data_IF_694331887653
#
_entry.id   IF_694331887653
#
_cell.length_a   1.000
_cell.length_b   1.000
_cell.length_c   1.000
_cell.angle_alpha   90.00
_cell.angle_beta   90.00
_cell.angle_gamma   90.00
#
_symmetry.space_group_name_H-M   'P 1'
#
loop_
_entity.id
_entity.type
_entity.pdbx_description
1 polymer ?
#
# COMPACT_ATOMS: atom_id res chain seq x y z
N UNK A 1 -4.97 16.26 48.62
CA UNK A 1 -4.00 16.10 47.34
C UNK A 1 -2.97 16.80 49.29
N UNK A 2 -1.84 16.05 49.09
CA UNK A 2 -1.22 16.43 50.48
C UNK A 2 0.02 17.14 49.60
N UNK A 3 1.29 16.09 50.49
CA UNK A 3 2.79 16.51 50.33
C UNK A 3 3.01 16.80 48.86
N UNK A 4 2.50 15.27 48.00
CA UNK A 4 2.62 15.18 46.06
C UNK A 4 1.65 16.15 45.62
N UNK A 5 1.50 16.94 46.12
CA UNK A 5 0.47 17.89 45.00
C UNK A 5 0.93 18.16 43.93
N UNK A 6 2.60 18.77 44.12
CA UNK A 6 3.56 19.61 42.65
C UNK A 6 3.28 17.92 42.23
N UNK A 7 3.69 16.80 41.75
CA UNK A 7 3.83 15.99 41.38
C UNK A 7 2.65 14.88 40.75
N UNK A 8 1.52 15.28 41.75
CA UNK A 8 0.04 14.93 40.87
C UNK A 8 -0.36 15.76 39.59
N UNK A 9 0.12 17.29 40.13
CA UNK A 9 -0.38 18.23 38.71
C UNK A 9 0.98 17.76 37.79
N UNK A 10 2.33 17.61 37.77
CA UNK A 10 2.92 16.85 36.82
C UNK A 10 2.27 15.65 35.80
N UNK A 11 2.01 14.82 36.89
CA UNK A 11 1.17 13.59 36.35
C UNK A 11 0.22 13.89 34.81
N UNK A 12 -0.48 14.88 36.03
CA UNK A 12 -2.10 14.83 34.93
C UNK A 12 -1.35 15.58 33.88
N UNK A 13 -0.74 17.00 34.40
CA UNK A 13 -0.39 17.78 33.01
C UNK A 13 0.63 16.76 31.58
N UNK A 14 0.91 15.99 32.02
CA UNK A 14 1.96 15.06 31.19
C UNK A 14 0.56 14.12 30.42
N UNK A 15 -0.07 13.13 31.35
CA UNK A 15 -0.73 13.07 30.55
C UNK A 15 -2.34 13.61 29.64
N UNK A 16 -2.34 14.93 30.30
CA UNK A 16 -3.50 16.02 29.17
C UNK A 16 -2.71 16.21 27.93
N UNK A 17 -1.40 16.36 28.15
CA UNK A 17 -0.72 16.64 26.71
C UNK A 17 -0.52 15.61 25.68
N UNK A 18 0.16 14.36 26.17
CA UNK A 18 0.24 13.35 25.85
C UNK A 18 -1.35 12.57 25.18
N UNK A 19 -2.29 12.46 25.61
CA UNK A 19 -3.47 12.33 25.19
C UNK A 19 -4.09 12.87 24.34
N UNK A 20 -3.55 14.42 24.50
CA UNK A 20 -3.98 15.33 23.67
C UNK A 20 -2.92 15.35 21.89
N UNK A 21 -1.73 15.26 21.78
CA UNK A 21 -0.85 14.82 21.07
C UNK A 21 -1.75 13.51 20.07
N UNK A 22 -1.69 12.10 21.13
CA UNK A 22 -2.35 10.91 20.58
C UNK A 22 -4.26 11.60 19.76
N UNK A 23 -4.71 11.61 20.31
CA UNK A 23 -6.06 12.05 19.72
C UNK A 23 -5.74 12.96 18.54
N UNK A 24 -5.27 14.30 18.58
CA UNK A 24 -4.95 14.40 17.77
C UNK A 24 -3.94 14.07 16.39
N UNK A 25 -2.88 13.23 16.26
CA UNK A 25 -2.34 12.04 15.53
C UNK A 25 -3.30 10.88 15.45
N UNK A 26 -4.34 10.80 15.78
CA UNK A 26 -5.06 9.79 15.48
C UNK A 26 -6.04 10.50 14.62
N UNK A 27 -7.26 11.59 14.47
CA UNK A 27 -7.65 12.14 13.79
C UNK A 27 -7.08 12.62 12.58
N UNK A 28 -5.76 12.42 12.52
CA UNK A 28 -4.71 12.98 11.09
C UNK A 28 -4.63 11.59 10.08
N UNK A 29 -4.51 10.33 11.57
CA UNK A 29 -4.52 8.96 10.65
C UNK A 29 -5.52 8.91 9.83
N UNK A 30 -6.97 9.51 10.23
CA UNK A 30 -8.38 8.89 10.05
C UNK A 30 -8.32 9.45 8.56
N UNK A 31 -8.06 10.51 8.31
CA UNK A 31 -8.17 11.33 7.74
C UNK A 31 -7.12 11.27 6.29
N UNK A 32 -5.96 10.81 6.97
CA UNK A 32 -4.88 10.78 5.77
C UNK A 32 -4.49 9.00 5.35
N UNK A 33 -4.94 8.08 5.85
CA UNK A 33 -5.44 6.61 5.78
C UNK A 33 -5.91 6.58 4.11
N UNK A 34 -5.29 5.36 3.33
CA UNK A 34 -5.07 5.48 2.00
C UNK A 34 -6.55 5.27 1.66
N UNK A 35 -7.27 5.78 0.93
CA UNK A 35 -8.58 5.28 0.50
C UNK A 35 -8.91 3.94 -0.02
N UNK A 36 -9.47 2.69 0.16
CA UNK A 36 -9.83 2.12 -0.88
C UNK A 36 -10.61 2.38 -1.57
N UNK A 37 -10.20 2.26 -2.48
CA UNK A 37 -11.12 2.29 -3.86
C UNK A 37 -12.56 1.76 -3.98
N UNK A 38 -13.78 2.24 -5.00
CA UNK A 38 -14.89 1.78 -5.02
C UNK A 38 -14.69 0.47 -5.67
N UNK A 39 -13.51 0.64 -7.13
CA UNK A 39 -13.54 -0.34 -8.34
C UNK A 39 -12.03 -0.26 -8.39
N UNK A 40 -11.38 -1.11 -9.09
CA UNK A 40 -10.65 -1.22 -10.06
C UNK A 40 -11.09 -1.43 -11.54
N UNK A 41 -10.92 -1.07 -12.43
CA UNK A 41 -11.53 -0.88 -13.61
C UNK A 41 -9.94 -1.18 -14.83
N UNK A 42 -10.21 -1.85 -15.79
CA UNK A 42 -9.22 -1.86 -16.97
C UNK A 42 -9.82 -0.32 -17.65
N UNK A 43 -8.86 -0.64 -18.80
CA UNK A 43 -8.69 0.97 -19.65
C UNK A 43 -10.54 0.97 -20.90
N UNK A 44 -10.64 -0.48 -20.80
CA UNK A 44 -12.42 -0.23 -21.36
C UNK A 44 -13.83 -0.44 -20.25
N UNK A 45 -13.22 -0.17 -18.89
CA UNK A 45 -14.07 0.38 -18.35
C UNK A 45 -14.34 -0.82 -17.85
N UNK A 46 -14.27 -2.11 -17.90
CA UNK A 46 -14.56 -3.48 -16.99
C UNK A 46 -14.14 -3.83 -15.56
N UNK A 47 -15.33 -3.86 -14.81
CA UNK A 47 -14.68 -4.29 -13.51
C UNK A 47 -13.80 -4.98 -12.91
N UNK A 48 -12.47 -4.92 -12.48
CA UNK A 48 -12.25 -6.10 -12.23
C UNK A 48 -11.66 -6.50 -10.50
N UNK A 49 -11.49 -5.09 -9.56
CA UNK A 49 -12.30 -5.67 -8.29
C UNK A 49 -12.85 -4.58 -7.71
N UNK A 50 -13.87 -5.43 -6.69
CA UNK A 50 -14.53 -4.06 -5.98
C UNK A 50 -13.99 -3.72 -4.20
N UNK A 51 -14.47 -3.04 -3.77
CA UNK A 51 -14.34 -2.63 -2.18
C UNK A 51 -14.71 -4.00 -1.70
N UNK A 52 -15.51 -4.80 -1.84
CA UNK A 52 -15.75 -5.60 -1.23
C UNK A 52 -14.68 -6.97 -1.40
N UNK A 53 -14.77 -7.14 -2.56
CA UNK A 53 -13.83 -8.25 -2.89
C UNK A 53 -12.12 -7.91 -1.90
N UNK A 54 -11.57 -6.50 -1.75
CA UNK A 54 -10.67 -6.31 -0.65
C UNK A 54 -11.08 -6.66 0.76
N UNK A 55 -11.86 -6.36 0.79
CA UNK A 55 -12.88 -6.68 2.57
C UNK A 55 -12.65 -7.63 2.38
N UNK A 56 -13.38 -8.82 2.06
CA UNK A 56 -13.36 -10.06 1.95
C UNK A 56 -12.13 -10.68 1.75
N UNK A 57 -11.23 -10.37 0.83
CA UNK A 57 -9.63 -11.00 1.04
C UNK A 57 -9.27 -10.42 1.98
N UNK A 58 -9.46 -9.37 2.77
CA UNK A 58 -8.88 -8.97 4.14
C UNK A 58 -9.13 -9.84 5.47
N UNK A 59 -10.18 -10.37 5.25
CA UNK A 59 -11.05 -11.17 6.07
C UNK A 59 -10.99 -12.58 5.78
N UNK A 60 -10.09 -12.96 4.65
CA UNK A 60 -9.52 -14.78 4.49
C UNK A 60 -8.13 -14.39 4.77
N UNK A 61 -7.73 -13.35 4.33
CA UNK A 61 -5.86 -13.14 4.79
C UNK A 61 -6.06 -13.24 6.78
N UNK A 62 -7.68 -12.61 7.57
CA UNK A 62 -6.80 -13.26 9.17
C UNK A 62 -7.35 -14.32 8.92
N UNK A 63 -8.18 -14.93 8.27
CA UNK A 63 -8.92 -16.82 8.89
C UNK A 63 -7.62 -17.39 8.53
N UNK A 64 -6.33 -17.55 7.30
CA UNK A 64 -5.01 -17.66 7.40
C UNK A 64 -4.02 -17.76 8.44
N UNK A 65 -4.48 -16.80 9.27
CA UNK A 65 -3.35 -16.59 10.79
C UNK A 65 -3.18 -14.85 10.61
N UNK A 66 -3.54 -14.53 9.21
CA UNK A 66 -3.03 -12.76 9.24
C UNK A 66 -1.70 -12.54 9.65
N UNK A 67 -1.17 -11.82 10.29
CA UNK A 67 0.08 -11.73 10.63
C UNK A 67 0.94 -12.64 11.28
N UNK A 68 0.49 -13.78 11.39
CA UNK A 68 1.35 -15.06 12.38
C UNK A 68 2.36 -15.62 11.16
N UNK A 69 1.26 -15.36 9.77
CA UNK A 69 2.51 -16.27 8.71
C UNK A 69 3.53 -15.86 8.11
N UNK A 70 3.13 -14.53 7.77
CA UNK A 70 4.52 -13.43 7.48
C UNK A 70 3.67 -11.94 7.99
N UNK A 71 4.16 -10.90 6.60
CA UNK A 71 4.13 -9.63 7.15
C UNK A 71 2.99 -8.95 6.10
N UNK A 72 2.36 -8.27 6.49
CA UNK A 72 1.89 -7.56 5.60
C UNK A 72 1.98 -5.60 6.16
N UNK A 73 2.69 -4.43 5.03
CA UNK A 73 2.56 -3.21 5.42
C UNK A 73 4.10 -3.45 6.66
N UNK A 74 5.32 -4.37 6.50
CA UNK A 74 5.83 -4.48 7.50
C UNK A 74 5.57 -5.27 9.22
N UNK A 75 4.45 -5.34 8.94
CA UNK A 75 3.63 -5.64 10.36
C UNK A 75 3.46 -7.59 10.61
N UNK A 76 3.76 -8.39 11.06
CA UNK A 76 3.82 -9.84 11.18
C UNK A 76 4.92 -10.79 11.69
N UNK A 77 5.12 -12.29 11.22
CA UNK A 77 6.13 -12.92 11.23
C UNK A 77 6.80 -12.49 10.12
N UNK A 78 8.70 -13.19 10.21
CA UNK A 78 9.45 -13.36 9.98
C UNK A 78 9.82 -14.52 9.03
N UNK A 79 9.21 -15.99 8.95
CA UNK A 79 9.78 -16.96 8.71
C UNK A 79 9.36 -17.03 6.93
N UNK A 80 7.69 -16.43 6.33
CA UNK A 80 7.08 -16.24 5.52
C UNK A 80 7.64 -14.86 4.69
N UNK A 81 7.86 -14.40 3.65
CA UNK A 81 7.69 -13.08 3.05
C UNK A 81 6.96 -11.59 3.82
N UNK A 82 7.23 -10.55 3.32
CA UNK A 82 6.16 -9.78 3.43
C UNK A 82 5.59 -9.71 2.07
N UNK A 83 4.16 -9.73 2.15
CA UNK A 83 3.35 -10.09 1.51
C UNK A 83 3.08 -8.64 -0.21
N UNK A 84 3.12 -7.81 0.87
CA UNK A 84 3.10 -6.55 0.25
C UNK A 84 3.68 -6.29 -0.38
N UNK A 85 5.08 -6.02 0.02
CA UNK A 85 6.58 -6.21 -0.90
C UNK A 85 6.60 -6.97 -2.09
N UNK A 86 6.57 -8.53 -1.77
CA UNK A 86 6.59 -9.89 -2.52
C UNK A 86 5.85 -9.59 -3.82
N UNK A 87 4.58 -8.98 -3.60
CA UNK A 87 3.65 -8.96 -4.54
C UNK A 87 4.35 -7.86 -5.76
N UNK A 88 4.50 -6.64 -4.84
CA UNK A 88 4.64 -5.34 -5.77
C UNK A 88 5.84 -5.75 -6.69
N UNK A 89 7.08 -6.48 -5.87
CA UNK A 89 8.22 -6.70 -6.51
C UNK A 89 7.63 -7.87 -7.76
N UNK A 90 7.34 -8.68 -7.82
CA UNK A 90 6.37 -9.65 -8.61
C UNK A 90 5.93 -8.83 -9.92
N UNK A 91 4.87 -7.84 -9.86
CA UNK A 91 4.17 -7.08 -9.99
C UNK A 91 4.64 -6.00 -10.96
N UNK A 92 5.87 -5.57 -10.64
CA UNK A 92 6.69 -4.28 -11.38
C UNK A 92 7.89 -5.36 -12.46
N UNK A 93 8.10 -6.65 -11.87
CA UNK A 93 8.58 -7.49 -12.76
C UNK A 93 8.23 -7.68 -13.99
N UNK A 94 7.04 -8.40 -13.51
CA UNK A 94 5.96 -9.22 -14.87
C UNK A 94 5.94 -7.75 -15.99
N UNK A 95 5.43 -6.60 -15.88
CA UNK A 95 5.17 -5.40 -16.00
C UNK A 95 6.43 -5.31 -16.72
N UNK A 96 7.50 -5.49 -16.20
CA UNK A 96 8.96 -4.93 -16.90
C UNK A 96 9.01 -5.83 -18.15
N UNK A 97 8.67 -7.31 -18.01
CA UNK A 97 8.83 -8.18 -18.90
C UNK A 97 7.90 -8.36 -20.09
N UNK A 98 6.73 -7.67 -19.74
CA UNK A 98 5.51 -7.40 -20.64
C UNK A 98 5.95 -6.51 -21.71
N UNK A 99 6.83 -5.42 -20.85
CA UNK A 99 6.39 -4.32 -21.69
C UNK A 99 8.12 -4.29 -22.58
N UNK A 100 8.60 -4.83 -22.10
CA UNK A 100 10.44 -5.50 -22.75
C UNK A 100 9.89 -6.37 -24.03
N UNK A 101 8.68 -7.51 -23.87
CA UNK A 101 8.44 -7.95 -25.04
C UNK A 101 7.90 -7.52 -26.19
N UNK A 102 7.25 -6.47 -25.97
CA UNK A 102 6.31 -5.64 -26.79
C UNK A 102 7.05 -4.22 -27.44
N UNK A 103 7.76 -4.05 -26.84
CA UNK A 103 8.91 -3.21 -27.25
C UNK A 103 10.00 -3.09 -27.89
N UNK A 104 10.23 -4.21 -27.36
CA UNK A 104 12.34 -4.91 -28.29
C UNK A 104 11.63 -6.05 -28.45
N UNK A 105 10.83 -7.13 -27.82
CA UNK A 105 10.35 -8.85 -29.13
C UNK A 105 11.99 -9.35 -27.87
N UNK A 106 12.40 -9.08 -26.81
CA UNK A 106 12.62 -9.99 -25.58
C UNK A 106 12.10 -9.79 -24.08
N UNK A 107 12.76 -10.57 -23.09
CA UNK A 107 12.48 -10.15 -21.43
C UNK A 107 13.44 -9.14 -21.08
N UNK A 108 12.47 -8.79 -20.16
CA UNK A 108 13.50 -7.70 -19.46
C UNK A 108 14.96 -7.52 -19.19
N UNK A 109 15.37 -8.89 -18.32
CA UNK A 109 16.72 -9.55 -18.52
C UNK A 109 18.10 -9.39 -19.60
N UNK A 110 17.65 -9.53 -20.67
CA UNK A 110 17.93 -9.79 -22.23
C UNK A 110 18.40 -8.09 -22.14
N UNK A 111 17.32 -7.02 -22.06
CA UNK A 111 17.57 -5.72 -22.49
C UNK A 111 19.03 -4.89 -22.16
N UNK A 112 19.39 -4.05 -23.14
CA UNK A 112 20.40 -2.98 -23.08
C UNK A 112 20.18 -2.20 -21.69
N UNK A 113 21.36 -1.83 -21.10
CA UNK A 113 21.18 -0.55 -19.85
C UNK A 113 20.30 0.39 -20.45
N UNK A 114 20.45 1.23 -21.72
CA UNK A 114 19.44 2.15 -22.16
C UNK A 114 18.27 1.81 -22.26
N UNK A 115 17.64 0.07 -22.93
CA UNK A 115 16.02 0.00 -22.67
C UNK A 115 16.00 -0.38 -21.56
N UNK A 116 16.24 -0.71 -20.63
CA UNK A 116 16.43 -0.92 -19.03
C UNK A 116 15.91 0.55 -18.40
N UNK A 117 16.75 1.18 -19.05
CA UNK A 117 16.76 2.74 -18.04
C UNK A 117 15.01 3.20 -18.49
N UNK A 118 14.87 3.19 -19.81
CA UNK A 118 13.25 3.71 -20.09
C UNK A 118 12.63 2.51 -19.87
N UNK A 119 12.49 1.36 -20.06
CA UNK A 119 10.97 0.55 -19.40
C UNK A 119 11.05 0.94 -17.59
N UNK A 120 12.31 1.43 -16.67
CA UNK A 120 11.85 1.72 -15.73
C UNK A 120 11.59 3.25 -15.30
N UNK A 121 11.57 3.94 -16.25
CA UNK A 121 11.18 5.19 -16.18
C UNK A 121 9.57 5.39 -16.57
N UNK A 122 9.52 4.53 -17.55
CA UNK A 122 8.25 4.43 -18.04
C UNK A 122 7.30 3.72 -17.01
N UNK A 123 7.64 2.00 -15.85
CA UNK A 123 7.14 2.04 -14.80
C UNK A 123 7.31 3.07 -13.55
N UNK A 124 8.23 3.82 -13.40
CA UNK A 124 7.94 4.35 -12.66
C UNK A 124 6.70 5.76 -12.48
N UNK A 125 6.53 6.20 -13.87
CA UNK A 125 5.84 7.14 -14.32
C UNK A 125 4.38 6.45 -14.09
N UNK A 126 3.81 5.54 -14.47
CA UNK A 126 2.86 4.94 -14.69
C UNK A 126 2.35 4.21 -13.01
N UNK A 127 2.84 3.69 -12.27
CA UNK A 127 2.62 3.07 -11.19
C UNK A 127 2.63 3.62 -10.36
N UNK A 128 3.18 5.19 -9.89
CA UNK A 128 3.61 6.49 -9.25
C UNK A 128 1.99 7.29 -9.66
N UNK A 129 2.15 7.39 -10.71
CA UNK A 129 1.29 7.97 -11.55
C UNK A 129 -0.04 7.84 -11.58
N UNK A 130 -0.50 6.48 -11.07
CA UNK A 130 -1.99 5.99 -10.62
C UNK A 130 -2.34 6.93 -9.90
N UNK A 131 -3.69 7.42 -9.95
CA UNK A 131 -4.40 7.76 -8.64
C UNK A 131 -6.21 7.50 -8.86
N UNK A 132 -6.74 7.61 -7.38
CA UNK A 132 -8.31 7.63 -7.79
C UNK A 132 -8.75 9.00 -8.46
N UNK A 133 -10.02 8.27 -9.49
CA UNK A 133 -10.65 9.23 -10.17
C UNK A 133 -11.42 9.88 -9.41
N UNK A 134 -12.67 10.77 -10.05
CA UNK A 134 -13.19 11.50 -9.45
C UNK A 134 -14.81 10.42 -8.86
N UNK A 135 -14.70 9.46 -9.46
CA UNK A 135 -15.86 8.13 -9.09
C UNK A 135 -15.22 7.62 -8.23
N UNK A 136 -14.22 7.64 -7.07
CA UNK A 136 -13.30 6.65 -6.42
C UNK A 136 -13.03 5.47 -7.19
N UNK A 137 -12.50 5.74 -8.34
CA UNK A 137 -12.00 4.11 -8.80
C UNK A 137 -10.76 4.28 -9.66
N UNK A 138 -10.13 3.29 -9.69
CA UNK A 138 -8.59 2.98 -10.16
C UNK A 138 -8.76 2.36 -11.50
N UNK A 139 -7.90 3.14 -12.20
CA UNK A 139 -8.17 2.66 -14.03
C UNK A 139 -6.45 2.04 -14.37
N UNK A 140 -6.24 0.57 -14.26
CA UNK A 140 -5.75 0.06 -14.55
C UNK A 140 -5.10 0.06 -15.93
N UNK A 141 -4.01 0.34 -16.07
CA UNK A 141 -3.69 -0.14 -18.04
C UNK A 141 -3.27 -1.40 -18.02
N UNK A 142 -3.64 -2.11 -19.88
CA UNK A 142 -3.56 -3.37 -20.31
C UNK A 142 -2.38 -4.02 -20.31
N UNK A 143 -1.17 -3.12 -19.98
CA UNK A 143 0.23 -3.70 -19.77
C UNK A 143 0.01 -4.61 -18.59
#
# INVERSE_FOLDING_TARGET
MGEYKKYWWGLIAVLVITFTFLGWGGVEVYRTAPPIPDQYIDSSGKVLITEEDILDGQSAWQRTGGQQLGSILGHGAYQAPDWTADWLHRELVAWLDIRAQELYGHDFAAATDDQKAVLSAQLKKEYRGSNTNSNNQVVLSDT
#
